data_IF_024553679393
#
_entry.id   IF_024553679393
#
_cell.length_a   1.000
_cell.length_b   1.000
_cell.length_c   1.000
_cell.angle_alpha   90.00
_cell.angle_beta   90.00
_cell.angle_gamma   90.00
#
_symmetry.space_group_name_H-M   'P 1'
#
loop_
_entity.id
_entity.type
_entity.pdbx_description
1 polymer ?
#
# COMPACT_ATOMS: atom_id res chain seq x y z
N UNK A 1 10.76 16.11 36.59
CA UNK A 1 9.32 15.86 36.28
C UNK A 1 8.81 17.35 34.80
N UNK A 2 8.67 16.52 34.44
CA UNK A 2 7.93 17.89 33.36
C UNK A 2 6.38 18.61 33.11
N UNK A 3 6.51 19.56 34.04
CA UNK A 3 5.30 20.64 34.21
C UNK A 3 4.16 20.40 33.02
N UNK A 4 3.33 19.55 32.81
CA UNK A 4 2.49 19.21 31.51
C UNK A 4 1.60 20.47 31.81
N UNK A 5 1.12 20.93 30.81
CA UNK A 5 -0.03 21.85 30.83
C UNK A 5 -1.10 21.13 31.10
N UNK A 6 -2.31 21.70 32.23
CA UNK A 6 -3.53 20.77 32.10
C UNK A 6 -4.35 21.23 31.73
N UNK A 7 -4.60 22.82 31.33
CA UNK A 7 -5.54 23.57 31.30
C UNK A 7 -5.40 24.99 30.52
N UNK A 8 -5.68 25.27 29.89
CA UNK A 8 -5.92 26.30 28.58
C UNK A 8 -6.98 27.52 28.58
N UNK A 9 -7.10 28.41 29.76
CA UNK A 9 -8.24 29.19 30.21
C UNK A 9 -8.22 30.52 29.28
N UNK A 10 -9.16 31.14 28.33
CA UNK A 10 -9.40 32.24 27.50
C UNK A 10 -9.55 33.13 29.02
N UNK A 11 -8.60 34.70 29.23
CA UNK A 11 -8.72 35.12 29.52
C UNK A 11 -8.93 36.55 28.84
N UNK A 12 -9.10 37.54 30.08
CA UNK A 12 -8.79 39.20 29.64
C UNK A 12 -8.19 39.98 29.95
N UNK A 13 -7.64 41.25 29.53
CA UNK A 13 -6.99 42.08 30.79
C UNK A 13 -7.28 43.66 30.04
N UNK A 14 -7.63 44.60 31.23
CA UNK A 14 -8.09 46.31 30.99
C UNK A 14 -6.65 47.01 29.65
N UNK A 15 -6.83 46.83 28.67
CA UNK A 15 -6.12 47.92 27.95
C UNK A 15 -6.86 49.05 27.74
N UNK A 16 -5.35 50.38 27.19
CA UNK A 16 -6.22 51.27 27.02
C UNK A 16 -6.83 52.28 28.22
N UNK A 17 -6.64 52.45 29.52
CA UNK A 17 -7.54 53.13 30.23
C UNK A 17 -8.39 52.52 30.46
N UNK A 18 -8.52 50.92 30.14
CA UNK A 18 -9.86 50.15 30.75
C UNK A 18 -11.36 50.49 29.82
N UNK A 19 -10.86 51.22 28.49
CA UNK A 19 -12.19 51.40 27.32
C UNK A 19 -12.14 49.70 26.89
N UNK A 20 -10.95 49.16 26.69
CA UNK A 20 -10.81 48.43 26.10
C UNK A 20 -10.19 46.74 26.75
N UNK A 21 -10.65 45.43 26.64
CA UNK A 21 -9.92 44.28 27.12
C UNK A 21 -9.30 44.03 25.90
N UNK A 22 -8.21 43.19 26.55
CA UNK A 22 -7.73 42.17 25.34
C UNK A 22 -7.34 40.78 25.83
N UNK A 23 -7.62 39.47 25.02
CA UNK A 23 -7.70 38.45 25.04
C UNK A 23 -6.16 38.07 25.43
N UNK A 24 -6.13 37.00 26.28
CA UNK A 24 -4.95 36.41 26.13
C UNK A 24 -4.93 34.84 26.78
N UNK A 25 -4.11 33.93 26.15
CA UNK A 25 -4.70 32.04 27.16
C UNK A 25 -3.70 32.36 28.27
N UNK A 26 -4.54 31.78 29.52
CA UNK A 26 -3.57 31.29 30.38
C UNK A 26 -3.10 29.77 30.82
N UNK A 27 -2.11 29.48 30.82
CA UNK A 27 -1.56 27.61 31.06
C UNK A 27 -1.39 27.85 32.24
N UNK A 28 -2.25 26.46 32.88
CA UNK A 28 -1.89 25.89 34.15
C UNK A 28 -1.73 24.70 34.01
N UNK A 29 -0.32 23.75 34.67
CA UNK A 29 0.63 24.06 35.55
C UNK A 29 0.98 25.13 33.67
N UNK A 30 2.26 25.93 33.56
CA UNK A 30 2.56 26.53 32.18
C UNK A 30 3.37 25.16 31.67
N UNK A 31 3.02 25.95 30.27
CA UNK A 31 3.11 25.69 28.87
C UNK A 31 5.04 25.47 28.67
N UNK A 32 5.43 24.54 28.33
CA UNK A 32 6.90 24.85 27.76
C UNK A 32 7.24 24.65 26.69
N UNK A 33 7.61 25.61 25.65
CA UNK A 33 8.11 25.60 24.27
C UNK A 33 8.77 24.97 23.19
N UNK A 34 8.47 24.35 23.14
CA UNK A 34 9.37 23.15 22.30
C UNK A 34 10.43 24.04 21.58
N UNK A 35 10.29 24.69 20.86
CA UNK A 35 10.89 25.72 20.20
C UNK A 35 11.68 26.99 20.62
N UNK A 36 11.34 27.49 21.97
CA UNK A 36 11.86 28.24 22.25
C UNK A 36 11.98 27.84 23.83
N UNK A 37 12.21 27.04 23.99
CA UNK A 37 12.45 26.32 25.45
C UNK A 37 12.36 26.79 26.44
N UNK A 38 11.12 27.66 26.14
CA UNK A 38 10.70 28.77 27.72
C UNK A 38 9.47 28.14 28.52
N UNK A 39 9.26 28.39 29.62
CA UNK A 39 8.18 28.07 29.98
C UNK A 39 6.97 29.13 30.21
N UNK A 40 5.98 29.36 29.25
CA UNK A 40 4.74 30.61 28.97
C UNK A 40 4.05 30.03 29.88
N UNK A 41 3.47 31.17 30.45
CA UNK A 41 2.57 31.23 31.41
C UNK A 41 1.15 31.83 30.54
N UNK A 42 1.53 33.04 29.74
CA UNK A 42 0.72 33.52 29.39
C UNK A 42 0.91 33.81 28.24
N UNK A 43 0.00 34.07 26.94
CA UNK A 43 0.12 33.95 25.77
C UNK A 43 -0.86 35.15 25.08
N UNK A 44 -0.61 36.36 24.99
CA UNK A 44 -1.48 37.67 23.98
C UNK A 44 -2.33 37.23 22.97
N UNK A 45 -3.39 37.02 22.50
CA UNK A 45 -4.01 37.14 21.27
C UNK A 45 -3.77 38.01 20.34
N UNK A 46 -3.34 38.94 20.58
CA UNK A 46 -3.78 40.50 20.14
C UNK A 46 -4.94 40.32 19.84
N UNK A 47 -6.19 40.10 20.08
CA UNK A 47 -7.67 40.31 19.63
C UNK A 47 -8.01 41.46 21.27
N UNK A 48 -8.72 42.35 20.88
CA UNK A 48 -9.48 42.82 21.74
C UNK A 48 -11.18 43.38 21.67
N UNK A 49 -11.94 43.42 22.53
CA UNK A 49 -13.39 44.16 22.62
C UNK A 49 -13.32 45.29 23.23
N UNK A 50 -14.52 45.62 23.15
CA UNK A 50 -15.11 46.84 24.10
C UNK A 50 -15.42 46.50 25.10
N UNK A 51 -15.11 47.45 26.13
CA UNK A 51 -15.12 46.90 27.99
C UNK A 51 -16.80 47.27 28.26
N UNK A 52 -17.49 48.31 27.17
CA UNK A 52 -18.70 49.06 27.68
C UNK A 52 -18.83 49.02 26.07
N UNK A 53 -19.65 47.97 25.65
CA UNK A 53 -20.14 48.11 24.45
C UNK A 53 -21.08 49.32 23.82
N UNK A 54 -20.92 50.31 23.82
CA UNK A 54 -22.30 51.63 23.27
C UNK A 54 -23.24 51.19 22.17
N UNK A 55 -23.13 50.61 21.34
CA UNK A 55 -24.01 50.35 20.08
C UNK A 55 -23.83 48.99 19.06
N UNK A 56 -24.75 48.89 18.70
CA UNK A 56 -24.73 47.34 18.15
C UNK A 56 -24.21 46.66 17.62
N UNK A 57 -23.62 47.71 16.62
CA UNK A 57 -21.95 47.26 15.96
C UNK A 57 -20.95 46.63 16.71
N UNK A 58 -20.91 47.56 17.80
CA UNK A 58 -20.01 47.01 19.25
C UNK A 58 -19.88 45.42 19.79
N UNK A 59 -20.85 46.09 19.85
CA UNK A 59 -22.02 44.21 20.42
C UNK A 59 -21.31 42.70 19.68
N UNK A 60 -21.81 42.53 18.10
CA UNK A 60 -21.72 42.19 17.07
C UNK A 60 -19.80 41.88 16.84
N UNK A 61 -19.51 43.16 16.80
CA UNK A 61 -17.82 43.30 16.83
C UNK A 61 -17.33 42.22 18.36
N UNK A 62 -17.51 42.36 19.50
CA UNK A 62 -17.29 41.35 20.31
C UNK A 62 -17.66 40.58 20.59
N UNK A 63 -18.63 39.90 20.09
CA UNK A 63 -19.26 38.54 19.85
C UNK A 63 -18.36 37.78 19.05
N UNK A 64 -17.88 38.41 17.80
CA UNK A 64 -17.21 37.70 16.97
C UNK A 64 -15.63 37.47 17.27
N UNK A 65 -15.03 38.47 17.90
CA UNK A 65 -13.85 38.03 18.78
C UNK A 65 -13.80 37.51 20.06
N UNK A 66 -14.44 37.02 20.17
CA UNK A 66 -14.43 36.00 21.09
C UNK A 66 -14.96 35.22 20.88
N UNK A 67 -15.97 34.62 19.80
CA UNK A 67 -15.56 33.22 19.50
C UNK A 67 -14.86 32.94 18.46
N UNK A 68 -13.59 33.81 17.67
CA UNK A 68 -12.14 34.04 17.57
C UNK A 68 -11.18 33.47 18.15
N UNK A 69 -11.31 34.23 19.30
CA UNK A 69 -10.37 33.66 20.73
C UNK A 69 -10.74 32.90 21.33
N UNK A 70 -11.67 32.31 21.83
CA UNK A 70 -12.01 31.08 21.76
C UNK A 70 -11.68 29.36 20.47
N UNK A 71 -12.10 29.64 19.36
CA UNK A 71 -11.48 29.39 18.27
C UNK A 71 -10.01 28.93 18.79
N UNK A 72 -9.02 29.94 18.77
CA UNK A 72 -7.70 29.75 19.06
C UNK A 72 -7.51 29.54 20.20
N UNK A 73 -8.19 29.51 21.21
CA UNK A 73 -8.13 28.36 22.65
C UNK A 73 -8.24 27.07 22.54
N UNK A 74 -8.96 26.65 21.68
CA UNK A 74 -9.71 25.32 21.18
C UNK A 74 -8.50 24.49 20.63
N UNK A 75 -7.69 25.44 19.16
CA UNK A 75 -6.96 24.84 18.65
C UNK A 75 -5.30 24.82 19.41
N UNK A 76 -5.31 25.98 20.30
CA UNK A 76 -3.83 25.66 21.26
C UNK A 76 -4.21 24.66 22.23
N UNK A 77 -5.20 24.65 22.85
CA UNK A 77 -5.22 23.30 23.97
C UNK A 77 -4.93 21.84 22.79
N UNK A 78 -5.70 21.56 21.69
CA UNK A 78 -5.39 20.64 20.80
C UNK A 78 -4.32 20.06 20.72
N UNK A 79 -3.48 21.26 20.62
CA UNK A 79 -1.77 21.47 19.96
C UNK A 79 -0.88 20.65 21.45
N UNK A 80 -1.10 21.11 22.56
CA UNK A 80 -0.94 20.99 23.94
C UNK A 80 -1.28 19.05 24.03
N UNK A 81 -2.11 19.14 23.51
CA UNK A 81 -2.69 17.30 24.40
C UNK A 81 -1.87 16.46 23.06
N UNK A 82 -1.68 16.74 21.56
CA UNK A 82 -1.27 16.28 20.80
C UNK A 82 0.27 16.47 21.18
N UNK A 83 0.59 17.14 21.07
CA UNK A 83 2.62 17.29 22.04
C UNK A 83 2.59 16.53 22.72
N UNK A 84 1.63 16.47 24.23
CA UNK A 84 1.75 16.03 25.52
C UNK A 84 1.47 13.79 25.12
N UNK A 85 0.76 13.70 23.96
CA UNK A 85 0.16 12.33 23.80
C UNK A 85 1.25 11.75 22.63
N UNK A 86 1.91 12.48 22.43
CA UNK A 86 2.90 12.12 20.71
C UNK A 86 2.15 11.61 19.79
N UNK A 87 0.73 12.11 20.06
CA UNK A 87 0.11 11.85 18.58
C UNK A 87 0.71 12.92 17.21
N UNK A 88 1.59 13.80 17.46
CA UNK A 88 1.95 14.67 16.90
C UNK A 88 2.91 15.53 17.21
N UNK A 89 4.67 15.03 16.42
CA UNK A 89 6.09 15.31 16.29
C UNK A 89 6.05 16.19 14.85
N UNK A 90 6.24 17.13 14.95
CA UNK A 90 6.49 18.20 14.19
C UNK A 90 7.92 17.99 13.06
N UNK A 91 8.99 17.02 14.06
CA UNK A 91 9.91 16.66 13.80
C UNK A 91 9.73 15.58 12.68
N UNK A 92 8.88 14.73 13.13
CA UNK A 92 8.53 13.44 11.98
C UNK A 92 7.44 14.31 10.79
N UNK A 93 7.18 15.05 11.16
CA UNK A 93 6.49 15.63 9.46
C UNK A 93 7.66 15.84 8.68
N UNK A 94 8.99 15.96 8.89
CA UNK A 94 10.23 16.71 8.69
C UNK A 94 10.77 15.58 7.76
N UNK A 95 10.87 14.47 8.24
CA UNK A 95 11.18 13.04 7.96
C UNK A 95 10.55 13.04 6.70
N UNK A 96 12.02 12.10 6.00
CA UNK A 96 11.52 11.52 4.27
C UNK A 96 10.58 10.35 4.00
N UNK A 97 9.31 11.09 3.66
CA UNK A 97 8.29 9.71 2.78
C UNK A 97 9.19 8.97 2.09
N UNK A 98 10.06 9.43 1.10
CA UNK A 98 10.31 8.62 -0.05
C UNK A 98 11.68 7.62 0.64
N UNK A 99 12.17 8.08 1.75
CA UNK A 99 13.19 6.70 2.36
C UNK A 99 12.01 6.26 3.23
N UNK A 100 11.64 6.08 3.56
CA UNK A 100 10.44 5.80 4.53
C UNK A 100 9.75 4.45 3.43
N UNK A 101 9.29 5.03 2.17
CA UNK A 101 8.08 4.41 1.51
C UNK A 101 9.27 3.25 0.86
N UNK A 102 10.37 3.49 0.29
CA UNK A 102 11.92 2.78 -0.09
C UNK A 102 11.82 1.28 1.14
N UNK A 103 11.93 1.47 1.98
CA UNK A 103 12.50 0.95 3.03
C UNK A 103 11.14 -0.35 3.39
N UNK A 104 10.10 0.05 3.64
CA UNK A 104 8.37 -1.03 3.40
C UNK A 104 8.66 -1.86 2.02
N UNK A 105 8.84 -0.95 0.75
CA UNK A 105 8.98 -1.66 -0.36
C UNK A 105 10.24 -2.69 -0.63
N UNK A 106 11.40 -2.84 -0.54
CA UNK A 106 12.00 -3.75 -0.15
C UNK A 106 11.92 -4.60 0.48
N UNK A 107 11.77 -4.32 1.86
CA UNK A 107 10.96 -5.88 2.94
C UNK A 107 9.60 -6.43 2.53
N UNK A 108 9.36 -6.05 1.20
CA UNK A 108 7.89 -6.97 0.32
C UNK A 108 8.31 -7.79 -0.58
N UNK A 109 7.72 -7.16 -1.62
CA UNK A 109 8.00 -7.44 -3.44
C UNK A 109 8.12 -6.86 -4.36
N UNK A 110 8.63 -6.99 -5.53
CA UNK A 110 8.95 -6.41 -6.62
C UNK A 110 7.29 -5.60 -7.00
N UNK A 111 6.11 -5.28 -6.66
CA UNK A 111 5.27 -5.02 -7.13
C UNK A 111 5.27 -3.46 -6.14
N UNK A 112 5.95 -3.56 -4.55
CA UNK A 112 6.06 -2.40 -3.76
C UNK A 112 6.92 -1.37 -4.18
N UNK A 113 7.90 -2.18 -4.86
CA UNK A 113 9.14 -1.93 -5.45
C UNK A 113 8.56 -0.71 -6.68
N UNK A 114 7.84 -1.43 -7.36
CA UNK A 114 7.35 -0.72 -8.80
C UNK A 114 6.93 0.47 -8.17
N UNK A 115 5.54 0.23 -7.30
CA UNK A 115 4.53 1.47 -6.89
C UNK A 115 5.59 2.60 -6.11
N UNK A 116 6.69 2.24 -5.53
CA UNK A 116 7.87 3.08 -4.95
C UNK A 116 8.62 3.87 -6.04
N UNK A 117 8.77 3.40 -7.09
CA UNK A 117 9.47 4.38 -8.35
C UNK A 117 8.76 5.04 -9.07
N UNK A 118 6.89 4.28 -9.28
CA UNK A 118 6.38 5.09 -9.73
C UNK A 118 6.71 6.69 -9.10
N UNK A 119 6.08 6.44 -7.58
CA UNK A 119 6.07 7.70 -6.68
C UNK A 119 7.01 8.38 -6.48
N UNK A 120 8.53 7.86 -6.69
CA UNK A 120 9.21 8.53 -6.43
C UNK A 120 9.93 9.65 -7.73
N UNK A 121 9.47 8.74 -9.08
CA UNK A 121 9.47 9.77 -10.52
C UNK A 121 8.15 10.85 -9.83
N UNK A 122 7.05 10.64 -9.91
CA UNK A 122 5.83 11.42 -9.45
C UNK A 122 6.31 12.86 -8.62
N UNK A 123 6.83 12.36 -7.75
CA UNK A 123 7.85 13.50 -6.61
C UNK A 123 9.33 14.35 -7.17
N UNK A 124 9.74 13.53 -8.20
CA UNK A 124 10.50 14.35 -8.92
C UNK A 124 12.06 14.53 -7.12
N UNK A 125 12.01 13.12 -7.07
CA UNK A 125 12.85 12.08 -6.10
C UNK A 125 12.87 12.72 -3.97
N UNK A 126 11.82 13.64 -4.22
CA UNK A 126 11.54 13.91 -2.95
C UNK A 126 10.12 14.30 -2.55
N UNK A 127 10.54 13.84 -1.53
CA UNK A 127 8.53 13.75 -0.84
C UNK A 127 9.06 13.47 0.81
N UNK A 128 8.22 15.07 1.38
CA UNK A 128 8.36 14.44 3.29
C UNK A 128 6.79 14.08 3.45
N UNK A 129 7.16 13.57 5.22
CA UNK A 129 5.76 13.37 5.30
C UNK A 129 4.71 14.61 6.10
N UNK A 130 4.96 15.61 6.01
CA UNK A 130 4.51 16.69 5.88
C UNK A 130 3.37 17.27 4.63
N UNK A 131 3.97 16.47 3.80
CA UNK A 131 3.69 16.83 1.83
C UNK A 131 2.81 16.13 1.89
N UNK A 132 2.30 14.87 2.81
CA UNK A 132 1.25 13.78 2.35
C UNK A 132 0.10 14.38 2.60
N UNK A 133 -0.75 14.91 1.68
CA UNK A 133 -2.14 15.21 1.74
C UNK A 133 -3.29 14.87 1.08
N UNK A 134 -4.44 14.88 0.76
CA UNK A 134 -5.60 13.96 0.04
C UNK A 134 -5.08 14.38 -1.41
N UNK A 135 -5.31 16.23 -1.62
CA UNK A 135 -4.39 16.43 -2.75
C UNK A 135 -3.59 15.73 -3.49
N UNK A 136 -2.26 15.72 -2.72
CA UNK A 136 -1.34 15.23 -3.13
C UNK A 136 -1.32 13.63 -4.03
N UNK A 137 -2.31 12.81 -3.08
CA UNK A 137 -2.49 11.71 -3.44
C UNK A 137 -3.22 10.95 -4.29
N UNK A 138 -4.34 11.50 -4.43
CA UNK A 138 -5.07 12.28 -5.83
C UNK A 138 -4.60 12.58 -7.16
N UNK A 139 -3.54 13.57 -7.01
CA UNK A 139 -2.35 13.75 -7.87
C UNK A 139 -1.71 12.68 -8.43
N UNK A 140 -1.12 11.56 -7.74
CA UNK A 140 -0.44 10.62 -8.04
C UNK A 140 -1.48 9.81 -8.30
N UNK A 141 -2.59 9.68 -8.22
CA UNK A 141 -4.11 8.67 -8.93
C UNK A 141 -3.42 8.93 -10.05
N UNK A 142 -3.77 10.22 -10.47
CA UNK A 142 -3.96 10.46 -11.97
C UNK A 142 -2.64 10.58 -12.87
N UNK A 143 -1.76 10.65 -11.93
CA UNK A 143 -0.61 10.41 -12.33
C UNK A 143 -0.29 8.73 -12.90
N UNK A 144 -0.76 7.87 -12.37
CA UNK A 144 -0.82 6.26 -12.41
C UNK A 144 -1.89 5.99 -13.83
N UNK A 145 -2.70 7.14 -14.20
CA UNK A 145 -2.93 6.41 -15.47
C UNK A 145 -2.49 7.13 -16.67
N UNK A 146 -1.35 7.96 -16.21
CA UNK A 146 -0.35 8.42 -17.35
C UNK A 146 0.53 7.65 -18.02
N UNK A 147 1.01 7.15 -16.73
CA UNK A 147 2.46 6.17 -16.40
C UNK A 147 2.42 4.71 -17.10
N UNK A 148 3.66 4.90 -17.64
CA UNK A 148 4.31 3.59 -18.49
C UNK A 148 4.79 2.93 -17.58
N UNK A 149 4.94 1.52 -18.15
CA UNK A 149 5.28 0.37 -17.34
C UNK A 149 6.75 0.71 -17.33
N UNK A 150 7.55 -0.05 -15.93
CA UNK A 150 8.69 0.15 -15.21
C UNK A 150 9.76 -0.45 -16.62
N UNK A 151 9.34 -1.63 -16.32
CA UNK A 151 10.34 -2.58 -17.46
C UNK A 151 9.82 -1.96 -18.95
N UNK A 152 8.80 -2.00 -19.63
CA UNK A 152 8.50 -1.50 -21.01
C UNK A 152 8.03 -0.38 -21.13
N UNK A 153 9.01 1.04 -21.22
CA UNK A 153 8.94 2.47 -20.92
C UNK A 153 7.67 2.66 -22.18
N UNK A 154 7.46 2.10 -23.17
CA UNK A 154 6.28 2.32 -24.39
C UNK A 154 5.18 2.29 -23.90
N UNK A 155 4.47 1.14 -22.85
CA UNK A 155 3.69 0.61 -22.86
C UNK A 155 2.75 1.47 -21.61
N UNK A 156 1.78 1.78 -21.56
CA UNK A 156 1.20 2.30 -20.58
C UNK A 156 0.73 1.56 -19.19
N UNK A 157 0.71 1.64 -17.93
CA UNK A 157 -0.30 0.93 -17.24
C UNK A 157 -1.25 0.86 -17.49
N UNK A 158 -1.80 -0.91 -17.58
CA UNK A 158 -3.00 -1.37 -17.44
C UNK A 158 -4.11 -1.01 -16.36
N UNK A 159 -5.55 -0.81 -16.31
CA UNK A 159 -6.17 -0.49 -15.43
C UNK A 159 -5.75 -1.31 -14.23
N UNK A 160 -5.85 -2.34 -13.70
CA UNK A 160 -6.09 -3.31 -12.74
C UNK A 160 -4.31 -3.36 -12.38
N UNK A 161 -3.73 -2.68 -13.23
CA UNK A 161 -1.89 -2.49 -12.73
C UNK A 161 -2.31 -1.44 -12.07
N UNK A 162 -3.16 -0.34 -12.68
CA UNK A 162 -3.28 0.93 -11.69
C UNK A 162 -3.94 0.52 -10.42
N UNK A 163 -5.17 0.29 -10.39
CA UNK A 163 -5.98 -0.55 -8.87
C UNK A 163 -4.78 -0.82 -8.30
N UNK A 164 -4.38 -2.07 -8.50
CA UNK A 164 -3.39 -3.15 -7.52
C UNK A 164 -2.23 -1.91 -6.94
N UNK A 165 -1.46 -0.75 -7.75
CA UNK A 165 -0.58 0.21 -7.19
C UNK A 165 -1.46 0.88 -6.41
N UNK A 166 -2.47 1.64 -7.02
CA UNK A 166 -3.12 2.55 -5.85
C UNK A 166 -3.51 1.82 -4.91
N UNK A 167 -4.17 0.67 -4.50
CA UNK A 167 -4.40 -0.18 -3.38
C UNK A 167 -2.82 -0.35 -2.72
N UNK A 168 -1.50 -0.15 -2.99
CA UNK A 168 -0.41 -0.82 -2.49
C UNK A 168 -0.21 0.45 -2.12
N UNK A 169 -0.21 2.08 -2.35
CA UNK A 169 -0.19 3.27 -2.19
C UNK A 169 -0.47 3.12 -0.88
N UNK A 170 -2.28 2.87 -1.17
CA UNK A 170 -2.85 3.31 0.16
C UNK A 170 -2.25 1.96 1.51
N UNK A 171 -2.11 1.45 0.77
CA UNK A 171 -1.35 0.13 1.98
C UNK A 171 -0.31 1.02 3.18
N UNK A 172 0.76 2.33 2.06
CA UNK A 172 2.03 2.61 2.96
C UNK A 172 1.15 3.61 3.61
N UNK A 173 0.09 4.39 3.30
CA UNK A 173 -0.28 5.37 4.26
C UNK A 173 -0.81 5.06 5.12
N UNK A 174 -1.58 3.83 4.98
CA UNK A 174 -2.21 3.34 6.09
C UNK A 174 -1.36 2.71 7.48
N UNK A 175 0.30 2.38 6.59
CA UNK A 175 1.06 2.02 7.27
C UNK A 175 1.91 3.47 8.48
N UNK A 176 1.96 4.23 7.55
CA UNK A 176 2.39 5.33 7.88
C UNK A 176 1.90 6.33 9.16
N UNK A 177 0.39 6.16 8.71
CA UNK A 177 -0.04 6.84 10.16
C UNK A 177 -0.48 5.75 10.91
N UNK A 178 -0.60 4.38 10.95
CA UNK A 178 -0.64 3.45 12.44
C UNK A 178 0.62 3.77 13.18
N UNK A 179 1.78 3.85 12.57
CA UNK A 179 3.40 3.96 12.64
C UNK A 179 3.64 5.73 12.89
N UNK A 180 2.18 6.68 13.16
CA UNK A 180 2.16 7.91 13.97
C UNK A 180 3.27 8.82 13.05
N UNK A 181 3.25 8.40 11.66
CA UNK A 181 4.07 8.98 10.89
C UNK A 181 3.38 10.39 10.09
N UNK A 182 2.65 10.07 9.82
CA UNK A 182 1.54 11.15 9.60
C UNK A 182 0.57 11.41 10.47
N UNK A 183 0.18 12.62 10.42
CA UNK A 183 -1.41 12.88 11.32
C UNK A 183 -2.30 12.48 11.14
N UNK A 184 -3.02 12.59 10.09
CA UNK A 184 -4.30 12.11 9.32
C UNK A 184 -4.25 11.01 8.70
N UNK A 185 -5.07 10.18 8.35
CA UNK A 185 -5.57 9.18 7.42
C UNK A 185 -5.80 9.33 5.93
N UNK A 186 -5.05 9.73 5.24
CA UNK A 186 -5.96 10.38 3.70
C UNK A 186 -6.79 9.16 3.23
N UNK A 187 -6.43 7.47 3.64
CA UNK A 187 -7.72 6.93 3.31
C UNK A 187 -8.67 6.98 3.81
N UNK A 188 -9.53 7.68 4.43
CA UNK A 188 -10.92 7.96 4.24
C UNK A 188 -11.45 8.44 3.35
N UNK A 189 -10.75 9.66 2.74
CA UNK A 189 -11.04 10.74 1.66
C UNK A 189 -10.83 10.34 0.58
N UNK A 190 -10.22 8.83 -0.16
CA UNK A 190 -9.22 8.52 -1.26
C UNK A 190 -9.85 7.54 -1.75
N UNK A 191 -10.73 7.85 -2.85
CA UNK A 191 -11.87 6.58 -3.81
C UNK A 191 -10.68 5.60 -3.92
N UNK A 192 -11.23 4.02 -4.21
CA UNK A 192 -10.98 2.88 -4.44
C UNK A 192 -10.59 2.98 -6.15
N UNK A 193 -9.75 2.44 -6.88
CA UNK A 193 -9.79 2.29 -8.28
C UNK A 193 -10.67 0.77 -8.47
N UNK A 194 -11.61 0.56 -8.79
CA UNK A 194 -12.21 -0.87 -9.13
C UNK A 194 -11.42 -1.50 -10.28
N UNK A 195 -11.71 -2.72 -10.21
CA UNK A 195 -10.55 -3.37 -11.16
C UNK A 195 -11.74 -3.92 -12.53
N UNK A 196 -11.27 -4.18 -13.55
CA UNK A 196 -12.36 -4.55 -14.81
C UNK A 196 -12.01 -6.07 -14.80
N UNK A 197 -12.92 -6.60 -14.92
CA UNK A 197 -13.32 -8.12 -15.28
C UNK A 197 -12.60 -8.18 -16.29
N UNK A 198 -11.41 -9.09 -16.57
CA UNK A 198 -10.97 -9.77 -17.90
C UNK A 198 -11.01 -11.02 -17.91
N UNK A 199 -11.35 -11.49 -19.08
CA UNK A 199 -11.99 -12.48 -19.13
C UNK A 199 -10.48 -13.21 -19.78
N UNK A 200 -10.24 -14.36 -19.20
CA UNK A 200 -9.15 -15.39 -19.48
C UNK A 200 -8.88 -16.06 -20.68
N UNK A 201 -8.54 -15.92 -21.69
CA UNK A 201 -8.09 -17.26 -22.45
C UNK A 201 -7.85 -18.16 -22.23
N UNK A 202 -8.23 -19.26 -22.49
CA UNK A 202 -7.93 -20.88 -22.14
C UNK A 202 -8.03 -21.54 -23.63
N UNK A 203 -7.16 -22.75 -24.00
CA UNK A 203 -6.99 -23.31 -24.30
C UNK A 203 -8.20 -24.55 -24.48
N UNK A 204 -8.75 -24.15 -25.74
CA UNK A 204 -9.62 -25.71 -25.97
C UNK A 204 -9.52 -26.87 -26.38
N UNK A 205 -9.73 -28.23 -25.28
CA UNK A 205 -9.78 -29.18 -25.79
C UNK A 205 -8.87 -29.83 -27.22
N UNK A 206 -9.67 -29.61 -28.49
CA UNK A 206 -8.64 -29.60 -29.66
C UNK A 206 -7.29 -29.18 -29.85
N UNK A 207 -7.79 -27.27 -29.23
CA UNK A 207 -6.14 -26.90 -29.52
C UNK A 207 -5.31 -27.40 -28.64
N UNK A 208 -5.45 -27.98 -27.44
CA UNK A 208 -4.74 -29.20 -26.44
C UNK A 208 -4.14 -30.31 -27.21
N UNK A 209 -5.21 -30.97 -27.68
CA UNK A 209 -4.70 -32.21 -28.53
C UNK A 209 -3.36 -31.66 -30.02
N UNK A 210 -4.08 -30.61 -30.98
CA UNK A 210 -3.27 -30.31 -31.45
C UNK A 210 -1.99 -29.87 -30.92
N UNK A 211 -1.90 -28.69 -30.17
CA UNK A 211 -0.77 -28.42 -29.25
C UNK A 211 0.74 -29.97 -29.01
N UNK A 212 -0.02 -30.47 -28.49
CA UNK A 212 0.27 -32.20 -28.17
C UNK A 212 0.91 -32.79 -29.27
N UNK A 213 0.24 -32.55 -30.52
CA UNK A 213 0.86 -33.00 -31.67
C UNK A 213 1.96 -32.00 -32.54
N UNK A 214 2.20 -30.61 -31.57
CA UNK A 214 3.15 -29.86 -32.84
C UNK A 214 4.58 -30.07 -32.01
N UNK A 215 5.32 -30.41 -32.99
CA UNK A 215 7.15 -30.13 -32.83
C UNK A 215 7.65 -29.01 -31.88
N UNK A 216 7.95 -29.22 -30.61
CA UNK A 216 8.50 -28.02 -29.86
C UNK A 216 9.88 -28.72 -29.73
N UNK A 217 10.85 -27.31 -29.87
CA UNK A 217 12.60 -27.71 -29.27
C UNK A 217 12.91 -28.03 -28.19
N UNK A 218 12.22 -27.63 -27.32
CA UNK A 218 11.95 -28.28 -25.69
C UNK A 218 11.26 -29.02 -25.13
N UNK A 219 11.32 -30.16 -25.81
CA UNK A 219 10.44 -31.74 -25.17
C UNK A 219 10.02 -31.42 -23.65
N UNK A 220 10.85 -31.20 -22.68
CA UNK A 220 10.42 -31.02 -21.08
C UNK A 220 9.52 -29.96 -21.01
N UNK A 221 9.71 -28.65 -21.64
CA UNK A 221 9.14 -27.94 -21.45
C UNK A 221 7.47 -27.61 -21.82
N UNK A 222 6.93 -28.69 -23.44
CA UNK A 222 6.28 -29.31 -23.39
C UNK A 222 5.29 -29.97 -22.51
N UNK A 223 6.30 -31.17 -22.19
CA UNK A 223 5.31 -32.15 -21.27
C UNK A 223 5.15 -31.17 -19.87
N UNK A 224 5.66 -30.34 -19.00
CA UNK A 224 5.95 -29.72 -18.15
C UNK A 224 4.32 -29.02 -18.43
N UNK A 225 4.19 -28.33 -19.34
CA UNK A 225 3.15 -27.43 -20.19
C UNK A 225 1.50 -27.95 -20.04
N UNK A 226 1.43 -29.23 -20.71
CA UNK A 226 0.35 -30.05 -21.25
C UNK A 226 -0.03 -30.56 -19.57
N UNK A 227 0.80 -31.35 -18.73
CA UNK A 227 0.58 -32.21 -17.51
C UNK A 227 0.46 -30.97 -16.46
N UNK A 228 0.52 -29.16 -16.76
CA UNK A 228 -0.53 -28.48 -16.09
C UNK A 228 -1.77 -28.22 -16.64
N UNK A 229 -1.75 -28.51 -17.80
CA UNK A 229 -3.44 -28.07 -18.06
C UNK A 229 -3.82 -29.34 -17.53
N UNK A 230 -3.53 -31.04 -17.47
CA UNK A 230 -4.29 -31.66 -17.44
C UNK A 230 -4.23 -31.69 -16.00
N UNK A 231 -3.66 -30.95 -15.17
CA UNK A 231 -3.66 -31.00 -13.51
C UNK A 231 -3.96 -30.13 -12.85
N UNK A 232 -4.07 -28.48 -13.70
CA UNK A 232 -4.28 -27.27 -12.93
C UNK A 232 -3.12 -26.92 -12.09
N UNK A 233 -2.37 -27.52 -11.68
CA UNK A 233 -0.89 -27.17 -11.33
C UNK A 233 -0.44 -25.78 -11.78
N UNK A 234 0.29 -24.96 -10.85
CA UNK A 234 0.71 -23.49 -11.19
C UNK A 234 2.13 -24.18 -11.85
N UNK A 235 2.66 -22.82 -12.98
CA UNK A 235 4.06 -22.87 -13.50
C UNK A 235 4.89 -22.92 -11.51
N UNK A 236 4.40 -22.14 -10.77
CA UNK A 236 5.60 -22.83 -9.45
C UNK A 236 5.86 -23.56 -8.56
N UNK A 237 4.60 -24.57 -8.62
CA UNK A 237 4.20 -25.66 -8.26
C UNK A 237 4.17 -27.09 -9.21
N UNK A 238 4.61 -26.68 -10.13
CA UNK A 238 4.75 -27.89 -11.26
C UNK A 238 6.40 -27.84 -11.41
N UNK A 239 7.47 -26.61 -10.99
CA UNK A 239 8.64 -26.64 -11.21
C UNK A 239 9.49 -27.51 -9.57
N UNK A 240 8.42 -27.23 -8.89
CA UNK A 240 8.72 -27.65 -7.51
C UNK A 240 8.41 -28.85 -7.27
N UNK A 241 7.52 -29.70 -8.28
CA UNK A 241 7.17 -31.18 -7.78
C UNK A 241 8.92 -31.83 -7.83
N UNK A 242 7.89 -33.24 -7.08
CA UNK A 242 8.99 -33.95 -7.08
C UNK A 242 8.42 -35.54 -7.10
N UNK A 243 9.21 -36.59 -7.20
CA UNK A 243 8.25 -37.82 -7.66
C UNK A 243 7.49 -38.29 -6.29
N UNK A 244 8.38 -38.22 -5.03
CA UNK A 244 7.64 -39.06 -3.63
C UNK A 244 6.51 -37.86 -3.39
N UNK A 245 5.79 -36.89 -4.44
CA UNK A 245 4.72 -35.87 -4.04
C UNK A 245 3.56 -36.57 -4.50
N UNK A 246 3.91 -37.57 -5.70
CA UNK A 246 2.94 -38.56 -6.04
C UNK A 246 2.77 -39.73 -5.72
N UNK A 247 1.31 -39.62 -5.02
CA UNK A 247 1.48 -40.86 -3.97
C UNK A 247 -0.18 -41.43 -4.19
N UNK A 248 -0.04 -43.01 -3.68
CA UNK A 248 -1.46 -43.57 -4.15
C UNK A 248 -2.59 -43.34 -3.43
N UNK A 249 -4.15 -43.24 -3.98
CA UNK A 249 -5.45 -42.97 -3.50
C UNK A 249 -5.90 -44.85 -2.79
N UNK A 250 -6.48 -44.66 -2.07
CA UNK A 250 -6.89 -45.95 -1.77
C UNK A 250 -7.71 -46.51 -2.54
N UNK A 251 -8.09 -45.70 -3.24
CA UNK A 251 -8.58 -46.96 -4.46
C UNK A 251 -8.21 -46.98 -5.54
N UNK A 252 -7.24 -47.23 -5.92
CA UNK A 252 -5.47 -47.50 -7.30
C UNK A 252 -5.80 -46.73 -7.73
N UNK A 253 -6.27 -45.38 -7.54
CA UNK A 253 -5.88 -43.83 -8.31
C UNK A 253 -4.64 -43.38 -7.76
N UNK A 254 -3.99 -41.93 -8.57
CA UNK A 254 -2.63 -41.48 -7.45
C UNK A 254 -3.36 -39.73 -7.69
N UNK A 255 -2.58 -39.29 -6.20
CA UNK A 255 -2.76 -37.85 -6.45
C UNK A 255 -1.48 -37.09 -5.81
N UNK A 256 -1.35 -35.97 -6.26
CA UNK A 256 -0.13 -35.21 -6.15
C UNK A 256 -0.69 -34.23 -4.83
N UNK A 257 0.00 -34.41 -4.14
CA UNK A 257 0.48 -33.40 -2.67
C UNK A 257 1.83 -32.54 -2.46
N UNK A 258 0.48 -31.11 -3.18
CA UNK A 258 1.56 -29.67 -3.27
C UNK A 258 1.16 -29.30 -1.88
N UNK A 259 2.01 -28.69 -1.49
CA UNK A 259 2.12 -26.89 -0.30
C UNK A 259 2.07 -25.87 -1.58
N UNK A 260 0.63 -25.47 -1.82
CA UNK A 260 0.46 -24.49 -3.17
C UNK A 260 1.60 -23.26 -2.38
N UNK A 261 3.09 -22.66 -3.11
CA UNK A 261 3.26 -21.82 -2.65
C UNK A 261 2.40 -20.10 -2.36
N UNK A 262 1.39 -19.78 -2.86
CA UNK A 262 0.76 -18.66 -3.16
C UNK A 262 -0.23 -18.44 -2.00
N UNK A 263 -0.72 -19.48 -1.70
CA UNK A 263 -1.43 -20.17 -0.31
C UNK A 263 -1.21 -20.77 0.86
N UNK A 264 -0.40 -21.56 1.13
CA UNK A 264 0.56 -22.49 2.10
C UNK A 264 -0.54 -23.59 2.16
N UNK A 265 -1.42 -23.23 1.49
CA UNK A 265 -2.46 -24.65 1.57
C UNK A 265 -2.08 -26.08 1.19
N UNK A 266 -1.93 -26.69 1.59
CA UNK A 266 -1.69 -28.85 1.07
C UNK A 266 -2.75 -28.88 0.41
N UNK A 267 -3.05 -29.46 -1.05
CA UNK A 267 -3.65 -29.74 -1.48
C UNK A 267 -3.25 -30.97 -2.05
N UNK A 268 -4.11 -31.97 -1.89
CA UNK A 268 -3.93 -33.36 -2.98
C UNK A 268 -5.01 -33.10 -4.13
N UNK A 269 -4.20 -33.35 -4.99
CA UNK A 269 -4.73 -33.08 -6.73
C UNK A 269 -5.02 -34.33 -7.43
N UNK A 270 -6.56 -35.20 -7.85
CA UNK A 270 -6.68 -36.37 -8.22
C UNK A 270 -5.64 -36.18 -9.72
N UNK A 271 -4.79 -37.49 -9.99
CA UNK A 271 -3.98 -37.12 -11.38
C UNK A 271 -4.81 -37.83 -12.57
N UNK A 272 -5.40 -37.89 -13.80
CA UNK A 272 -5.32 -38.95 -14.80
C UNK A 272 -4.30 -39.55 -15.11
N UNK A 273 -4.63 -40.57 -15.49
CA UNK A 273 -3.82 -41.65 -16.13
C UNK A 273 -3.23 -41.03 -17.31
N UNK A 274 -3.70 -40.51 -17.77
CA UNK A 274 -3.03 -39.47 -19.11
C UNK A 274 -2.07 -38.80 -18.79
N UNK A 275 -1.93 -38.23 -17.43
CA UNK A 275 -0.85 -37.34 -17.04
C UNK A 275 -0.35 -37.96 -16.78
N UNK A 276 -0.41 -39.02 -15.74
CA UNK A 276 1.10 -40.37 -15.48
C UNK A 276 1.65 -40.64 -16.62
N UNK A 277 0.79 -41.33 -17.61
CA UNK A 277 1.89 -41.73 -18.63
C UNK A 277 2.78 -40.55 -19.47
N UNK A 278 2.30 -39.54 -19.67
CA UNK A 278 2.89 -38.00 -20.30
C UNK A 278 4.23 -37.76 -19.61
N UNK A 279 4.49 -37.95 -17.90
CA UNK A 279 5.53 -37.90 -17.11
C UNK A 279 6.04 -39.27 -17.20
N UNK A 280 5.67 -40.52 -17.62
CA UNK A 280 6.73 -41.62 -17.68
C UNK A 280 6.27 -42.45 -16.44
N UNK A 281 5.62 -42.05 -15.38
CA UNK A 281 5.60 -42.78 -14.22
C UNK A 281 5.40 -44.01 -13.88
N UNK A 282 4.97 -45.16 -14.94
CA UNK A 282 4.55 -46.04 -14.69
C UNK A 282 6.25 -46.63 -15.31
N UNK A 283 6.94 -46.09 -16.18
CA UNK A 283 7.89 -46.79 -17.01
C UNK A 283 9.13 -47.00 -16.19
N UNK A 284 9.60 -45.96 -15.50
CA UNK A 284 10.67 -46.51 -14.67
C UNK A 284 10.86 -46.20 -12.98
N UNK A 285 11.82 -46.59 -12.22
CA UNK A 285 11.89 -46.39 -11.10
C UNK A 285 12.70 -44.87 -10.70
N UNK A 286 11.91 -44.18 -10.01
CA UNK A 286 11.78 -42.83 -10.13
C UNK A 286 13.01 -42.50 -8.80
N UNK A 287 13.70 -41.43 -9.17
CA UNK A 287 14.07 -41.43 -7.41
C UNK A 287 13.62 -40.61 -6.82
N UNK A 288 13.03 -40.86 -5.45
CA UNK A 288 11.73 -40.00 -4.65
C UNK A 288 12.06 -38.55 -4.56
N UNK A 289 12.96 -38.10 -4.25
CA UNK A 289 13.23 -36.23 -4.64
C UNK A 289 13.73 -35.79 -5.63
N UNK A 290 13.76 -36.77 -6.75
CA UNK A 290 14.41 -36.17 -7.73
C UNK A 290 12.91 -35.21 -8.50
N UNK A 291 13.41 -34.13 -9.35
CA UNK A 291 12.08 -33.07 -10.07
C UNK A 291 11.21 -33.90 -11.11
N UNK A 292 10.12 -33.82 -11.09
CA UNK A 292 9.59 -34.50 -12.08
C UNK A 292 9.39 -33.92 -13.42
N UNK A 293 10.15 -32.28 -13.45
CA UNK A 293 10.22 -31.68 -14.53
C UNK A 293 11.73 -31.20 -14.28
N UNK A 294 12.62 -31.14 -14.82
CA UNK A 294 14.18 -30.99 -14.87
C UNK A 294 14.19 -30.08 -15.29
N UNK A 295 13.48 -29.11 -15.30
CA UNK A 295 13.33 -27.63 -16.86
C UNK A 295 14.68 -26.77 -15.70
N UNK A 296 15.78 -26.27 -16.70
CA UNK A 296 16.96 -25.89 -16.59
C UNK A 296 15.52 -23.81 -16.08
N UNK A 297 16.13 -23.62 -15.16
CA UNK A 297 16.14 -22.30 -15.00
C UNK A 297 16.04 -21.36 -15.48
N UNK A 298 14.85 -21.26 -16.22
CA UNK A 298 14.64 -19.88 -17.26
C UNK A 298 14.37 -18.36 -16.59
N UNK A 299 15.67 -18.54 -16.88
CA UNK A 299 15.85 -16.49 -16.49
C UNK A 299 15.03 -15.87 -17.13
N UNK A 300 13.80 -15.20 -16.23
CA UNK A 300 13.29 -14.16 -16.54
C UNK A 300 12.64 -14.03 -17.86
N UNK A 301 12.40 -15.11 -18.64
CA UNK A 301 11.93 -15.09 -20.40
C UNK A 301 10.08 -15.52 -19.93
N UNK A 302 9.28 -14.93 -20.54
CA UNK A 302 8.49 -15.69 -20.93
C UNK A 302 8.65 -16.40 -22.21
N UNK A 303 8.18 -17.79 -22.14
CA UNK A 303 7.98 -18.36 -23.19
C UNK A 303 6.96 -18.23 -23.65
N UNK A 304 6.80 -17.89 -25.49
CA UNK A 304 5.27 -17.66 -25.88
C UNK A 304 5.46 -18.95 -26.90
N UNK A 305 4.41 -20.08 -26.99
CA UNK A 305 4.00 -20.77 -27.93
C UNK A 305 3.55 -20.61 -29.08
N UNK A 306 4.03 -19.78 -29.86
CA UNK A 306 3.37 -19.77 -31.62
C UNK A 306 3.05 -20.64 -32.24
N UNK A 307 1.84 -20.82 -32.43
CA UNK A 307 1.23 -21.96 -33.51
C UNK A 307 1.12 -20.90 -34.67
N UNK A 308 1.61 -21.57 -35.82
CA UNK A 308 2.02 -20.87 -36.94
C UNK A 308 0.80 -21.18 -37.55
N UNK A 309 -0.39 -20.32 -38.07
CA UNK A 309 -1.40 -20.82 -38.19
C UNK A 309 -1.76 -20.98 -39.67
N UNK A 310 -0.35 -20.90 -40.64
CA UNK A 310 -0.12 -20.91 -41.82
C UNK A 310 0.35 -22.66 -42.21
N UNK A 311 0.46 -23.14 -40.55
CA UNK A 311 0.86 -24.95 -41.31
C UNK A 311 -1.14 -25.70 -40.65
N UNK A 312 -1.85 -24.73 -41.02
CA UNK A 312 -3.25 -25.96 -40.84
C UNK A 312 -3.58 -26.48 -41.99
#
# INVERSE_FOLDING_TARGET
>A
MQNICKTVTLRTRKIKNGTQLSFYLDYYPGYRDAASMKVLRHESLGIYIFAKPRNQREREYNERMTEKAEALRCRRYESIVNERYDFFDKEKQKGDFLAYFKQKAEARNMKWLNVYKHFETFCSGKCLFGEISVELCNRFKEYLYTAVQTLHKSLRLHTNTIAAYWSTFRAVLHTAYREHKIQENPNGFLEKIDCIPTEKEHLSQPELVRLAGTPCDEPELKKAFLFACLTGLRKSDIKALTWNRIQPYGDGGMYISVRMQKTKQIVNNPVSNEALELIGFYGCAHEPEAKVFPLKVLDAGTYTFTVDADKM
#
